data_IF_498289431158
#
_entry.id   IF_498289431158
#
_cell.length_a   1.000
_cell.length_b   1.000
_cell.length_c   1.000
_cell.angle_alpha   90.00
_cell.angle_beta   90.00
_cell.angle_gamma   90.00
#
_symmetry.space_group_name_H-M   'P 1'
#
loop_
_entity.id
_entity.type
_entity.pdbx_description
1 polymer ?
#
# COMPACT_ATOMS: atom_id res chain seq x y z
N UNK A 1 -48.52 38.01 72.34
CA UNK A 1 -48.45 39.39 71.96
C UNK A 1 -46.98 39.82 72.16
N UNK A 2 -46.46 39.68 70.75
CA UNK A 2 -44.91 39.85 69.88
C UNK A 2 -43.79 40.39 70.93
N UNK A 3 -42.79 40.05 70.33
CA UNK A 3 -41.19 40.61 70.73
C UNK A 3 -40.41 39.49 71.08
N UNK A 4 -39.34 39.67 70.49
CA UNK A 4 -38.71 39.63 69.46
C UNK A 4 -37.26 38.83 69.91
N UNK A 5 -36.46 38.54 69.03
CA UNK A 5 -35.08 38.57 68.81
C UNK A 5 -34.04 37.62 67.87
N UNK A 6 -34.13 38.20 66.77
CA UNK A 6 -33.34 37.17 65.25
C UNK A 6 -31.70 37.72 65.64
N UNK A 7 -31.09 36.77 65.73
CA UNK A 7 -29.69 36.53 65.72
C UNK A 7 -29.13 35.77 64.75
N UNK A 8 -28.61 36.10 63.79
CA UNK A 8 -27.80 35.68 62.36
C UNK A 8 -26.69 35.10 62.89
N UNK A 9 -26.27 33.87 62.12
CA UNK A 9 -24.46 34.32 62.45
C UNK A 9 -24.17 33.48 61.20
N UNK A 10 -23.65 33.89 60.06
CA UNK A 10 -23.10 33.36 58.75
C UNK A 10 -21.94 32.73 58.74
N UNK A 11 -22.33 31.31 58.02
CA UNK A 11 -21.23 30.07 58.13
C UNK A 11 -20.06 31.33 57.04
N UNK A 12 -18.85 30.24 56.69
CA UNK A 12 -18.11 31.42 55.70
C UNK A 12 -17.97 30.83 54.78
N UNK A 13 -17.97 31.49 53.60
CA UNK A 13 -18.39 31.01 52.31
C UNK A 13 -16.48 30.21 51.76
N UNK A 14 -16.44 29.05 50.81
CA UNK A 14 -15.98 28.89 50.53
C UNK A 14 -15.50 29.45 49.34
N UNK A 15 -14.19 29.93 49.39
CA UNK A 15 -13.05 30.66 47.92
C UNK A 15 -13.25 29.56 47.20
N UNK A 16 -13.81 29.83 45.95
CA UNK A 16 -13.61 29.00 44.90
C UNK A 16 -12.21 29.70 44.13
N UNK A 17 -11.25 29.01 44.34
CA UNK A 17 -9.61 29.31 43.57
C UNK A 17 -10.15 30.55 42.21
N UNK A 18 -9.11 31.19 42.18
CA UNK A 18 -9.65 32.14 41.16
C UNK A 18 -9.07 31.42 39.70
N UNK A 19 -9.50 31.71 38.58
CA UNK A 19 -9.63 31.03 37.74
C UNK A 19 -7.98 31.21 37.20
N UNK A 20 -7.06 30.38 36.75
CA UNK A 20 -5.69 29.94 36.24
C UNK A 20 -5.91 30.31 35.04
N UNK A 21 -4.49 31.58 35.58
CA UNK A 21 -4.00 32.16 33.88
C UNK A 21 -4.34 31.26 32.85
N UNK A 22 -4.83 31.37 31.68
CA UNK A 22 -4.79 30.64 30.20
C UNK A 22 -2.99 30.32 29.62
N UNK A 23 -2.49 31.30 30.02
CA UNK A 23 -0.51 31.21 29.50
C UNK A 23 -0.23 30.49 30.71
N UNK A 24 -0.49 29.90 31.86
CA UNK A 24 -0.09 29.23 33.07
C UNK A 24 -0.61 27.62 32.74
N UNK A 25 -1.83 27.56 32.20
CA UNK A 25 -2.13 26.53 31.62
C UNK A 25 -1.97 25.92 30.84
N UNK A 26 -1.38 27.06 30.15
CA UNK A 26 -0.47 26.19 28.34
C UNK A 26 0.69 25.51 28.72
N UNK A 27 1.53 26.56 29.28
CA UNK A 27 2.50 26.34 29.97
C UNK A 27 2.81 24.81 30.20
N UNK A 28 2.00 24.23 31.38
CA UNK A 28 1.77 23.17 32.35
C UNK A 28 2.03 22.16 31.11
N UNK A 29 0.45 22.31 30.18
CA UNK A 29 0.31 21.24 29.51
C UNK A 29 1.94 20.91 28.57
N UNK A 30 2.49 22.03 27.78
CA UNK A 30 3.28 22.16 26.83
C UNK A 30 4.74 21.45 27.88
N UNK A 31 4.83 21.24 29.07
CA UNK A 31 6.05 20.79 29.82
C UNK A 31 5.25 19.71 30.19
N UNK A 32 4.42 19.17 30.43
CA UNK A 32 4.09 18.02 30.21
C UNK A 32 4.11 16.70 28.99
N UNK A 33 4.01 17.79 27.94
CA UNK A 33 4.39 17.23 26.31
C UNK A 33 6.11 16.77 26.43
N UNK A 34 6.78 17.63 27.16
CA UNK A 34 8.18 17.55 26.84
C UNK A 34 8.80 16.43 27.67
N UNK A 35 7.97 16.39 28.63
CA UNK A 35 8.60 15.09 29.03
C UNK A 35 7.97 13.63 28.58
N UNK A 36 6.86 13.83 28.59
CA UNK A 36 6.43 12.64 27.40
C UNK A 36 7.02 12.60 25.97
N UNK A 37 7.38 13.32 25.48
CA UNK A 37 8.35 13.25 24.17
C UNK A 37 10.39 12.73 25.05
N UNK A 38 10.72 12.91 25.67
CA UNK A 38 11.86 12.86 26.14
C UNK A 38 11.72 10.88 26.45
N UNK A 39 10.40 11.13 27.59
CA UNK A 39 9.95 9.47 27.60
C UNK A 39 9.76 8.71 26.17
N UNK A 40 9.02 9.26 25.47
CA UNK A 40 8.69 8.05 24.25
C UNK A 40 10.32 8.21 23.34
N UNK A 41 11.55 9.42 23.50
CA UNK A 41 12.37 8.82 22.37
C UNK A 41 13.06 8.01 23.41
N UNK A 42 13.55 7.98 24.44
CA UNK A 42 14.09 6.25 25.36
C UNK A 42 13.34 5.52 25.31
N UNK A 43 12.33 5.70 25.20
CA UNK A 43 10.98 3.89 24.41
C UNK A 43 11.67 3.58 23.21
N UNK A 44 11.62 4.64 22.31
CA UNK A 44 11.92 3.85 21.12
C UNK A 44 13.66 3.92 21.06
N UNK A 45 14.06 4.21 21.40
CA UNK A 45 15.72 3.54 21.73
C UNK A 45 15.98 2.26 22.55
N UNK A 46 15.38 2.29 23.50
CA UNK A 46 15.57 0.79 24.12
C UNK A 46 14.61 -0.39 23.01
N UNK A 47 13.76 0.00 22.73
CA UNK A 47 13.28 -0.87 21.51
C UNK A 47 14.15 -0.99 19.73
N UNK A 48 14.35 0.21 19.67
CA UNK A 48 15.70 0.27 18.51
C UNK A 48 17.20 -1.31 18.70
N UNK A 49 17.44 -0.78 20.30
CA UNK A 49 18.34 -1.62 20.49
C UNK A 49 17.95 -3.27 20.41
N UNK A 50 16.96 -3.47 21.31
CA UNK A 50 16.03 -4.98 20.99
C UNK A 50 16.01 -5.26 19.51
N UNK A 51 15.53 -4.39 18.94
CA UNK A 51 15.61 -4.57 16.57
C UNK A 51 17.29 -4.95 16.56
N UNK A 52 18.04 -4.71 16.76
CA UNK A 52 19.43 -4.40 16.77
C UNK A 52 20.12 -5.90 17.23
N UNK A 53 19.83 -6.05 18.64
CA UNK A 53 19.95 -7.44 18.79
C UNK A 53 19.14 -8.54 18.44
N UNK A 54 17.79 -8.63 17.93
CA UNK A 54 17.28 -9.36 16.91
C UNK A 54 18.06 -9.29 15.52
N UNK A 55 18.51 -8.43 14.79
CA UNK A 55 19.17 -8.54 13.86
C UNK A 55 20.22 -9.35 13.60
N UNK A 56 21.51 -9.40 14.83
CA UNK A 56 22.25 -9.91 15.26
C UNK A 56 21.86 -11.60 15.44
N UNK A 57 21.23 -12.07 16.15
CA UNK A 57 20.40 -13.48 15.92
C UNK A 57 20.41 -13.96 14.52
N UNK A 58 19.42 -13.09 14.02
CA UNK A 58 19.05 -13.40 12.80
C UNK A 58 19.91 -13.41 11.24
N UNK A 59 20.74 -12.75 11.94
CA UNK A 59 22.54 -12.41 10.54
C UNK A 59 23.17 -14.03 10.98
N UNK A 60 23.15 -14.23 12.22
CA UNK A 60 23.98 -15.29 12.56
C UNK A 60 23.50 -17.05 12.32
N UNK A 61 22.22 -16.78 12.07
CA UNK A 61 21.50 -18.21 11.33
C UNK A 61 20.83 -17.68 9.94
N UNK A 62 21.27 -16.91 9.13
CA UNK A 62 20.60 -16.57 7.58
C UNK A 62 19.12 -16.69 7.79
N UNK A 63 18.64 -15.63 9.13
CA UNK A 63 17.13 -15.55 8.97
C UNK A 63 17.19 -14.21 8.43
N UNK A 64 15.56 -13.95 8.02
CA UNK A 64 15.17 -12.95 7.30
C UNK A 64 15.15 -11.58 7.63
N UNK A 65 15.89 -10.32 7.74
CA UNK A 65 15.39 -9.18 8.89
C UNK A 65 13.91 -9.06 8.66
N UNK A 66 13.23 -9.32 7.29
CA UNK A 66 11.74 -8.31 7.08
C UNK A 66 10.89 -9.72 7.10
N UNK A 67 9.70 -9.69 8.09
CA UNK A 67 8.89 -10.54 7.80
C UNK A 67 7.04 -9.35 8.06
N UNK A 68 6.37 -9.40 6.82
CA UNK A 68 4.91 -9.39 6.81
C UNK A 68 4.23 -9.98 8.04
N UNK A 69 4.16 -11.14 8.44
CA UNK A 69 3.37 -11.57 9.26
C UNK A 69 3.68 -11.24 10.69
N UNK A 70 5.35 -10.99 10.56
CA UNK A 70 5.56 -10.18 12.71
C UNK A 70 5.41 -8.74 12.37
N UNK A 71 5.37 -8.02 11.52
CA UNK A 71 4.67 -6.60 11.25
C UNK A 71 3.41 -6.62 11.39
N UNK A 72 2.12 -7.32 10.89
CA UNK A 72 0.99 -7.56 11.02
C UNK A 72 0.58 -7.77 12.28
N UNK A 73 1.08 -8.59 13.26
CA UNK A 73 1.31 -8.94 14.48
C UNK A 73 1.73 -8.18 15.24
N UNK A 74 2.73 -7.36 14.86
CA UNK A 74 3.05 -5.79 16.21
C UNK A 74 1.90 -4.92 15.82
N UNK A 75 1.68 -4.31 14.48
CA UNK A 75 0.26 -3.35 14.36
C UNK A 75 -1.12 -3.63 15.08
N UNK A 76 -1.29 -5.09 15.03
CA UNK A 76 -2.45 -5.58 15.50
C UNK A 76 -1.99 -5.63 17.07
N UNK A 77 -1.56 -5.41 18.05
CA UNK A 77 -1.15 -5.77 19.47
C UNK A 77 -0.98 -3.76 19.38
N UNK A 78 -0.59 -3.69 19.09
CA UNK A 78 -0.40 -2.06 19.10
C UNK A 78 -1.50 -1.08 19.11
N UNK A 79 -2.79 -1.80 18.48
CA UNK A 79 -3.89 -0.78 18.07
C UNK A 79 -4.86 -1.61 19.18
N UNK A 80 -5.23 -3.02 19.20
CA UNK A 80 -5.89 -3.66 20.54
C UNK A 80 -5.19 -2.90 22.13
N UNK A 81 -4.27 -2.55 21.96
CA UNK A 81 -3.52 -2.04 23.13
C UNK A 81 -4.10 0.04 23.10
N UNK A 82 -4.34 0.38 22.26
CA UNK A 82 -4.76 1.50 22.18
C UNK A 82 -6.47 2.02 23.03
N UNK A 83 -6.08 2.40 23.94
CA UNK A 83 -6.78 3.37 24.95
C UNK A 83 -7.45 4.64 25.19
N UNK A 84 -6.17 5.36 24.08
CA UNK A 84 -6.17 7.04 24.13
C UNK A 84 -6.70 7.36 23.02
N UNK A 85 -6.89 8.91 23.08
CA UNK A 85 -7.60 9.47 22.19
C UNK A 85 -6.59 9.59 20.59
N UNK A 86 -5.35 8.62 20.77
CA UNK A 86 -5.06 8.84 19.29
C UNK A 86 -5.75 8.19 17.81
N UNK A 87 -6.24 8.60 17.35
CA UNK A 87 -6.45 7.63 16.22
C UNK A 87 -5.60 6.69 15.68
N UNK A 88 -6.62 5.26 15.30
CA UNK A 88 -5.65 4.12 15.16
C UNK A 88 -5.31 4.44 14.01
N UNK A 89 -5.07 4.89 13.13
CA UNK A 89 -4.43 5.29 11.37
C UNK A 89 -3.22 5.92 12.09
N UNK A 90 -3.05 6.71 12.96
CA UNK A 90 -2.26 8.01 13.22
C UNK A 90 -1.09 6.70 13.49
N UNK A 91 -1.66 6.28 14.93
CA UNK A 91 -0.84 5.06 15.36
C UNK A 91 -0.30 3.22 14.41
N UNK A 92 -1.33 3.38 13.43
CA UNK A 92 -0.78 2.95 12.18
C UNK A 92 0.95 3.46 11.91
N UNK A 93 0.43 4.69 11.42
CA UNK A 93 1.99 5.21 10.40
C UNK A 93 3.06 5.35 11.24
N UNK A 94 2.48 6.04 12.99
CA UNK A 94 3.95 5.98 13.73
C UNK A 94 4.57 4.91 13.95
N UNK A 95 4.09 3.64 14.01
CA UNK A 95 4.66 2.64 14.57
C UNK A 95 5.17 1.71 12.81
N UNK A 96 4.24 1.81 11.65
CA UNK A 96 5.00 1.43 10.40
C UNK A 96 6.48 2.08 10.47
N UNK A 97 6.71 3.94 10.41
CA UNK A 97 7.94 4.55 10.45
C UNK A 97 9.00 3.79 11.68
N UNK A 98 8.29 3.66 12.49
CA UNK A 98 9.57 3.10 13.84
C UNK A 98 10.34 1.81 13.71
N UNK A 99 9.43 0.82 12.23
CA UNK A 99 9.67 -0.51 12.33
C UNK A 99 10.39 -0.19 11.10
N UNK A 100 10.02 0.73 9.92
CA UNK A 100 10.71 1.11 9.44
C UNK A 100 12.69 1.29 9.44
N UNK A 101 12.06 2.48 10.59
CA UNK A 101 14.08 2.66 10.67
C UNK A 101 14.77 1.83 11.79
N UNK A 102 14.06 0.61 12.51
CA UNK A 102 14.78 -0.01 13.22
C UNK A 102 14.95 -1.40 12.21
N UNK A 103 14.13 -1.46 11.28
CA UNK A 103 14.83 -2.49 9.98
C UNK A 103 16.37 -2.26 9.23
N UNK A 104 16.37 -0.21 8.98
CA UNK A 104 17.47 0.31 8.65
C UNK A 104 18.64 -0.43 9.29
N UNK A 105 18.23 -0.31 10.75
CA UNK A 105 19.80 -0.78 12.09
C UNK A 105 19.66 -1.60 11.58
N UNK A 106 19.30 -3.07 11.31
CA UNK A 106 19.82 -4.26 11.25
C UNK A 106 20.13 -4.42 9.70
N UNK A 107 19.58 -3.82 8.70
CA UNK A 107 20.22 -4.16 6.94
C UNK A 107 19.82 -3.11 6.45
N UNK A 108 20.57 -2.54 5.41
CA UNK A 108 20.19 -2.01 4.24
C UNK A 108 19.61 -2.69 3.30
N UNK A 109 17.97 -2.56 3.62
CA UNK A 109 16.99 -3.12 2.72
C UNK A 109 16.82 -2.58 1.16
N UNK A 110 17.09 -2.80 -0.12
CA UNK A 110 16.62 -2.23 -1.41
C UNK A 110 15.74 -3.37 -1.93
N UNK A 111 14.68 -2.42 -2.26
CA UNK A 111 13.57 -2.55 -3.18
C UNK A 111 13.43 -1.99 -4.65
N UNK A 112 13.10 -2.89 -5.45
CA UNK A 112 12.52 -2.87 -6.53
C UNK A 112 11.57 -1.65 -6.92
N UNK A 113 11.35 -1.03 -7.57
CA UNK A 113 9.80 -0.60 -8.11
C UNK A 113 9.78 0.21 -9.50
N UNK A 114 8.73 0.15 -10.07
CA UNK A 114 8.63 0.43 -11.45
C UNK A 114 8.49 2.54 -11.02
N UNK A 115 9.76 2.77 -12.09
CA UNK A 115 10.22 4.15 -11.95
C UNK A 115 8.77 5.17 -12.47
N UNK A 116 8.97 6.52 -12.68
CA UNK A 116 10.34 7.37 -11.75
C UNK A 116 10.11 7.24 -10.59
N UNK A 117 10.66 8.40 -9.80
CA UNK A 117 10.36 8.63 -8.35
C UNK A 117 9.26 9.21 -8.25
N UNK A 118 8.19 9.06 -6.89
CA UNK A 118 6.74 9.58 -6.62
C UNK A 118 6.08 9.36 -7.89
N UNK A 119 5.90 8.18 -8.49
CA UNK A 119 4.91 7.51 -9.09
C UNK A 119 4.62 6.84 -8.47
N UNK A 120 3.17 6.52 -8.25
CA UNK A 120 2.54 5.61 -7.59
C UNK A 120 2.87 3.97 -7.13
N UNK A 121 4.07 3.59 -8.18
CA UNK A 121 4.53 2.13 -7.69
C UNK A 121 5.70 2.64 -6.64
N UNK A 122 6.37 3.61 -6.77
CA UNK A 122 7.29 4.62 -5.55
C UNK A 122 6.42 4.54 -4.43
N UNK A 123 5.18 5.13 -4.51
CA UNK A 123 4.10 5.59 -3.34
C UNK A 123 3.70 4.02 -2.60
N UNK A 124 3.79 2.98 -3.21
CA UNK A 124 3.24 1.82 -2.42
C UNK A 124 4.53 1.22 -1.82
N UNK A 125 5.89 1.57 -2.75
CA UNK A 125 7.30 0.96 -1.58
C UNK A 125 7.38 1.87 -0.66
N UNK A 126 7.03 3.07 -0.83
CA UNK A 126 7.32 3.95 0.55
C UNK A 126 6.24 3.47 1.55
N UNK A 127 5.13 3.03 1.10
CA UNK A 127 3.52 3.28 2.46
C UNK A 127 3.67 1.76 3.29
N UNK A 128 4.68 0.65 2.16
CA UNK A 128 5.18 -0.68 2.88
C UNK A 128 5.97 -0.46 3.64
N UNK A 129 7.09 0.15 3.27
CA UNK A 129 8.82 -0.14 3.77
C UNK A 129 9.69 1.02 4.41
N UNK A 130 8.64 2.08 4.51
CA UNK A 130 8.61 3.25 4.73
C UNK A 130 10.14 4.10 4.44
N UNK A 131 10.82 5.50 4.58
CA UNK A 131 11.78 5.91 4.14
C UNK A 131 13.08 5.41 4.06
N UNK A 132 13.63 4.39 5.24
CA UNK A 132 13.93 3.45 5.69
C UNK A 132 15.29 2.64 4.45
N UNK A 133 14.46 2.33 3.37
CA UNK A 133 14.60 1.42 2.50
C UNK A 133 15.33 2.07 1.72
N UNK A 134 16.35 1.36 0.34
CA UNK A 134 16.81 1.69 -0.47
C UNK A 134 16.35 1.57 -2.08
N UNK A 135 15.58 2.51 -1.98
CA UNK A 135 14.43 2.53 -3.39
C UNK A 135 15.27 2.38 -4.95
N UNK A 136 14.86 1.55 -5.55
CA UNK A 136 15.50 0.83 -7.18
C UNK A 136 14.60 1.02 -8.26
N UNK A 137 13.97 2.31 -8.82
CA UNK A 137 13.87 2.81 -10.12
C UNK A 137 14.02 2.03 -10.86
N UNK A 138 12.99 1.39 -11.42
CA UNK A 138 13.50 0.86 -13.00
C UNK A 138 12.59 1.36 -14.15
N UNK A 139 12.97 1.23 -15.45
CA UNK A 139 11.99 1.66 -16.46
C UNK A 139 11.21 0.48 -17.09
N UNK A 140 10.94 -0.86 -16.75
CA UNK A 140 9.76 -1.40 -17.01
C UNK A 140 9.36 -2.43 -15.70
N UNK A 141 8.42 -3.36 -15.84
CA UNK A 141 7.94 -4.27 -14.88
C UNK A 141 8.60 -5.51 -14.78
N UNK A 142 9.41 -5.57 -16.11
CA UNK A 142 10.07 -6.85 -16.16
C UNK A 142 11.34 -6.69 -15.25
N UNK A 143 12.22 -5.51 -15.60
CA UNK A 143 13.03 -4.92 -15.03
C UNK A 143 12.69 -5.62 -12.83
N UNK A 144 11.76 -5.10 -12.97
CA UNK A 144 11.76 -5.56 -11.19
C UNK A 144 12.05 -6.95 -10.89
N UNK A 145 11.16 -7.45 -11.60
CA UNK A 145 11.20 -9.22 -11.93
C UNK A 145 12.87 -9.81 -11.97
N UNK A 146 13.41 -9.18 -12.62
CA UNK A 146 15.37 -9.82 -13.00
C UNK A 146 15.97 -9.03 -11.83
N UNK A 147 15.75 -8.06 -11.30
CA UNK A 147 16.21 -7.75 -9.76
C UNK A 147 16.05 -8.61 -8.92
N UNK A 148 15.00 -8.66 -8.52
CA UNK A 148 14.59 -9.66 -7.37
C UNK A 148 14.96 -11.39 -7.74
N UNK A 149 15.08 -11.87 -9.05
CA UNK A 149 15.20 -13.49 -9.43
C UNK A 149 16.70 -13.17 -9.58
N UNK A 150 17.56 -12.22 -9.83
CA UNK A 150 18.85 -12.25 -9.88
C UNK A 150 19.63 -11.65 -8.49
N UNK A 151 18.84 -11.60 -7.34
CA UNK A 151 19.16 -11.49 -6.23
C UNK A 151 20.13 -9.94 -5.92
N UNK A 152 19.37 -8.93 -6.83
CA UNK A 152 20.54 -7.94 -6.87
C UNK A 152 19.65 -6.60 -5.91
N UNK A 153 18.13 -7.09 -5.58
CA UNK A 153 17.52 -6.39 -4.38
C UNK A 153 16.88 -7.56 -4.06
N UNK A 154 16.31 -6.86 -2.24
CA UNK A 154 15.65 -8.32 -1.70
C UNK A 154 14.57 -8.56 -1.79
N UNK A 155 13.68 -7.39 -3.10
CA UNK A 155 12.04 -6.87 -2.95
C UNK A 155 11.91 -6.50 -4.25
N UNK A 156 10.93 -6.79 -4.58
CA UNK A 156 10.63 -6.27 -5.36
C UNK A 156 8.75 -5.46 -5.60
N UNK A 157 8.42 -4.35 -6.37
CA UNK A 157 6.77 -4.05 -6.30
C UNK A 157 6.13 -3.76 -7.57
N UNK A 158 4.97 -4.59 -7.82
CA UNK A 158 4.89 -4.07 -9.21
C UNK A 158 3.48 -4.13 -9.11
N UNK A 159 2.47 -3.21 -10.07
CA UNK A 159 1.18 -3.31 -9.18
C UNK A 159 0.72 -4.30 -10.56
N UNK A 160 -0.67 -5.12 -9.82
CA UNK A 160 -0.88 -6.60 -10.15
C UNK A 160 -2.84 -5.73 -10.81
N UNK A 161 -3.39 -5.72 -10.07
CA UNK A 161 -4.31 -4.46 -10.86
C UNK A 161 -4.89 -3.63 -10.60
N UNK A 162 -5.42 -2.81 -11.38
CA UNK A 162 -6.18 -1.77 -10.91
C UNK A 162 -7.96 -1.31 -10.79
N UNK A 163 -8.33 -1.17 -10.03
CA UNK A 163 -10.08 -0.47 -10.08
C UNK A 163 -10.72 -0.17 -11.23
N UNK A 164 -10.08 0.75 -11.60
CA UNK A 164 -10.51 1.82 -12.80
C UNK A 164 -10.38 0.56 -14.15
N UNK A 165 -9.13 0.72 -14.44
CA UNK A 165 -8.21 0.01 -15.68
C UNK A 165 -7.82 -1.17 -15.57
N UNK A 166 -8.36 -2.10 -15.35
CA UNK A 166 -8.62 -3.58 -14.73
C UNK A 166 -7.15 -4.18 -14.30
N UNK A 167 -6.31 -5.11 -15.03
CA UNK A 167 -5.53 -6.31 -14.70
C UNK A 167 -4.04 -5.42 -15.78
N UNK A 168 -3.09 -5.81 -15.22
CA UNK A 168 -1.48 -5.46 -15.76
C UNK A 168 -0.85 -6.67 -16.50
N UNK A 169 -1.22 -6.66 -17.34
CA UNK A 169 -0.46 -7.67 -18.84
C UNK A 169 0.39 -8.36 -18.48
N UNK A 170 1.32 -7.16 -18.25
CA UNK A 170 2.82 -7.26 -18.33
C UNK A 170 3.19 -8.00 -16.80
N UNK A 171 2.53 -7.34 -15.83
CA UNK A 171 3.01 -8.30 -14.25
C UNK A 171 2.74 -9.81 -14.52
N UNK A 172 1.22 -10.14 -14.94
CA UNK A 172 1.16 -11.54 -15.45
C UNK A 172 1.96 -12.31 -16.01
N UNK A 173 2.22 -11.94 -17.20
CA UNK A 173 3.51 -12.49 -18.47
C UNK A 173 4.55 -12.57 -17.61
N UNK A 174 5.31 -11.66 -16.88
CA UNK A 174 6.17 -11.89 -15.24
C UNK A 174 6.32 -13.05 -14.41
N UNK A 175 5.10 -13.24 -14.03
CA UNK A 175 4.72 -14.74 -13.52
C UNK A 175 4.97 -15.86 -14.17
N UNK A 176 4.34 -15.94 -15.30
CA UNK A 176 4.79 -16.87 -16.37
C UNK A 176 6.15 -17.42 -16.77
N UNK A 177 6.34 -16.60 -16.89
CA UNK A 177 8.37 -15.98 -17.51
C UNK A 177 9.60 -16.78 -16.33
N UNK A 178 8.65 -15.91 -15.08
CA UNK A 178 9.87 -16.60 -13.90
C UNK A 178 8.96 -16.75 -13.01
N UNK A 179 8.76 -18.35 -12.80
CA UNK A 179 8.00 -18.60 -11.85
C UNK A 179 8.60 -19.29 -10.19
N UNK A 180 10.26 -18.67 -9.82
CA UNK A 180 10.69 -18.76 -9.02
C UNK A 180 10.43 -17.77 -8.30
N UNK A 181 9.87 -16.63 -8.90
CA UNK A 181 8.83 -15.36 -8.01
C UNK A 181 7.51 -15.37 -7.40
N UNK A 182 8.16 -15.11 -6.32
CA UNK A 182 6.67 -15.40 -5.50
C UNK A 182 6.07 -13.69 -4.72
N UNK A 183 4.84 -13.52 -5.14
CA UNK A 183 3.87 -12.58 -3.77
C UNK A 183 4.38 -13.25 -2.32
N UNK A 184 4.60 -11.90 -1.80
CA UNK A 184 4.85 -12.34 -0.40
C UNK A 184 4.38 -11.38 0.72
N UNK A 185 3.75 -10.54 0.26
CA UNK A 185 2.64 -9.11 0.48
C UNK A 185 1.82 -8.69 -0.54
N UNK A 186 0.83 -7.98 -0.14
CA UNK A 186 0.19 -6.85 -1.38
C UNK A 186 -0.32 -6.04 -0.25
N UNK A 187 0.19 -4.54 -1.60
CA UNK A 187 -0.40 -3.09 -0.77
C UNK A 187 -1.42 -3.08 -1.73
N UNK A 188 -2.71 -2.03 -0.92
CA UNK A 188 -3.59 -1.39 -1.80
C UNK A 188 -3.70 -0.10 -1.52
N UNK A 189 -2.99 0.74 -2.96
CA UNK A 189 -2.72 2.18 -2.52
C UNK A 189 -4.05 2.56 -3.21
N UNK A 190 -4.75 3.45 -2.50
CA UNK A 190 -5.99 4.69 -3.15
C UNK A 190 -5.36 5.74 -4.00
N UNK A 191 -6.29 5.82 -4.95
CA UNK A 191 -5.27 6.88 -6.00
C UNK A 191 -6.13 8.08 -5.83
N UNK A 192 -5.71 8.56 -5.63
CA UNK A 192 -5.98 10.16 -5.85
C UNK A 192 -5.35 11.26 -7.08
N UNK A 193 -5.95 11.74 -7.76
CA UNK A 193 -5.29 12.80 -8.44
C UNK A 193 -5.40 14.41 -8.21
N UNK A 194 -4.18 14.83 -8.35
CA UNK A 194 -4.74 16.30 -8.24
C UNK A 194 -3.97 17.00 -9.36
N UNK A 195 -4.80 18.37 -9.73
CA UNK A 195 -4.10 18.99 -10.23
C UNK A 195 -3.09 20.17 -10.06
N UNK A 196 -1.84 20.03 -10.89
CA UNK A 196 -0.89 21.28 -9.99
C UNK A 196 -0.23 21.89 -10.57
N UNK A 197 0.47 22.83 -10.83
CA UNK A 197 0.72 23.76 -11.91
C UNK A 197 1.79 25.50 -11.18
N UNK A 198 2.27 25.68 -11.45
CA UNK A 198 3.02 27.05 -10.73
C UNK A 198 2.16 27.72 -11.05
N UNK A 199 1.32 27.67 -12.12
CA UNK A 199 0.73 29.03 -12.64
C UNK A 199 -1.69 28.99 -11.47
N UNK A 200 -1.88 30.62 -12.00
CA UNK A 200 -3.45 29.90 -11.15
C UNK A 200 -4.66 29.25 -12.13
N UNK A 201 -5.31 28.74 -11.52
CA UNK A 201 -6.15 27.98 -12.12
C UNK A 201 -6.83 28.69 -14.10
N UNK A 202 -7.18 30.25 -14.01
CA UNK A 202 -7.17 30.59 -14.73
C UNK A 202 -6.39 30.97 -15.85
N UNK A 203 -5.19 30.53 -15.86
CA UNK A 203 -3.75 31.12 -16.56
C UNK A 203 -3.85 29.58 -17.39
N UNK A 204 -4.05 28.22 -17.12
CA UNK A 204 -3.76 27.22 -17.38
C UNK A 204 -4.40 26.85 -19.06
N UNK A 205 -3.11 26.86 -19.75
CA UNK A 205 -3.26 26.59 -21.23
C UNK A 205 -3.34 24.69 -21.50
N UNK A 206 -2.79 24.22 -20.69
CA UNK A 206 -2.05 22.58 -21.40
C UNK A 206 -2.06 21.85 -19.83
N UNK A 207 -2.33 20.53 -19.92
CA UNK A 207 -2.08 19.98 -18.88
C UNK A 207 -1.74 18.31 -19.15
N UNK A 208 -1.04 18.11 -18.63
CA UNK A 208 0.01 17.11 -18.01
C UNK A 208 -0.41 15.85 -17.82
N UNK A 209 -0.34 14.66 -18.70
CA UNK A 209 -0.66 13.23 -17.68
C UNK A 209 -0.58 12.04 -18.65
N UNK A 210 -0.37 10.69 -17.85
CA UNK A 210 -0.60 9.46 -18.34
C UNK A 210 -2.46 9.57 -19.24
N UNK A 211 -2.44 8.83 -20.26
CA UNK A 211 -3.82 8.85 -20.87
C UNK A 211 -4.70 8.49 -20.23
N UNK A 212 -4.38 7.57 -18.91
CA UNK A 212 -5.41 7.20 -18.27
C UNK A 212 -5.76 7.84 -17.23
N UNK A 213 -4.86 8.55 -16.46
CA UNK A 213 -5.25 9.71 -15.84
C UNK A 213 -5.95 11.10 -16.25
N UNK A 214 -5.80 11.24 -17.34
CA UNK A 214 -6.69 12.24 -18.36
C UNK A 214 -8.24 11.78 -18.56
N UNK A 215 -7.82 10.49 -18.81
CA UNK A 215 -9.05 9.83 -18.80
C UNK A 215 -9.91 9.54 -17.34
N UNK A 216 -9.26 9.63 -16.54
CA UNK A 216 -9.85 9.31 -15.29
C UNK A 216 -10.50 10.48 -14.58
N UNK A 217 -9.72 11.62 -15.36
CA UNK A 217 -10.34 12.95 -14.35
C UNK A 217 -11.63 13.95 -15.78
N UNK A 218 -11.89 12.91 -16.77
CA UNK A 218 -12.12 13.88 -17.83
C UNK A 218 -13.79 14.75 -17.60
N UNK A 219 -14.23 14.69 -16.47
CA UNK A 219 -15.28 15.39 -16.28
C UNK A 219 -14.86 16.57 -15.60
N UNK A 220 -14.55 16.41 -15.01
CA UNK A 220 -13.33 17.12 -13.95
C UNK A 220 -13.12 18.48 -14.89
N UNK A 221 -12.44 18.13 -15.79
CA UNK A 221 -11.08 18.48 -17.01
C UNK A 221 -12.42 19.17 -17.72
N UNK A 222 -12.99 18.67 -18.24
CA UNK A 222 -14.13 19.75 -19.37
C UNK A 222 -14.83 20.56 -18.57
N UNK A 223 -15.34 20.21 -17.04
CA UNK A 223 -16.02 21.44 -16.14
C UNK A 223 -15.05 22.57 -15.88
N UNK A 224 -13.75 22.64 -16.04
CA UNK A 224 -12.84 23.59 -14.97
C UNK A 224 -12.26 24.29 -15.75
N UNK A 225 -11.79 23.35 -17.04
CA UNK A 225 -10.72 23.32 -17.70
C UNK A 225 -11.00 23.34 -19.43
N UNK A 226 -12.00 23.59 -19.83
CA UNK A 226 -12.29 23.31 -21.00
C UNK A 226 -11.35 23.70 -22.55
N UNK A 227 -11.05 24.67 -21.82
CA UNK A 227 -9.78 25.59 -23.14
C UNK A 227 -8.30 24.78 -23.18
N UNK A 228 -8.51 24.09 -22.06
CA UNK A 228 -6.60 23.39 -21.54
C UNK A 228 -6.33 22.37 -22.57
N UNK A 229 -5.31 22.44 -23.50
CA UNK A 229 -5.22 21.08 -24.24
C UNK A 229 -4.06 19.71 -23.43
N UNK A 230 -4.68 18.32 -23.44
CA UNK A 230 -4.21 17.94 -22.97
C UNK A 230 -3.06 16.81 -23.44
N UNK A 231 -1.91 16.49 -22.59
CA UNK A 231 -1.19 16.24 -23.77
C UNK A 231 -0.55 14.99 -23.02
N UNK A 232 -0.50 14.06 -23.41
CA UNK A 232 -0.16 12.51 -23.29
C UNK A 232 1.52 12.21 -22.24
N UNK A 233 1.49 11.82 -21.32
CA UNK A 233 2.92 11.37 -20.95
C UNK A 233 2.99 10.41 -20.13
N UNK A 234 4.58 10.05 -20.00
CA UNK A 234 5.06 8.51 -20.10
C UNK A 234 4.21 8.16 -18.51
N UNK A 235 4.37 9.01 -17.23
CA UNK A 235 4.03 9.15 -16.17
C UNK A 235 3.50 10.50 -15.56
N UNK A 236 3.00 9.99 -13.76
CA UNK A 236 2.25 11.35 -13.77
C UNK A 236 3.59 12.00 -12.78
N UNK A 237 4.05 11.18 -12.66
CA UNK A 237 5.87 12.09 -12.03
C UNK A 237 6.16 12.96 -12.86
N UNK A 238 6.96 12.67 -13.89
CA UNK A 238 7.12 13.06 -15.53
C UNK A 238 6.23 14.08 -15.94
N UNK A 239 4.82 13.91 -15.78
CA UNK A 239 4.38 15.47 -16.15
C UNK A 239 3.92 16.65 -15.45
N UNK A 240 4.19 16.31 -13.46
CA UNK A 240 4.78 17.11 -12.55
C UNK A 240 5.80 17.89 -12.47
N UNK A 241 6.93 17.01 -12.99
CA UNK A 241 8.10 17.29 -13.45
C UNK A 241 8.20 18.33 -14.98
N UNK A 242 7.53 18.39 -16.13
CA UNK A 242 7.42 18.69 -17.21
C UNK A 242 6.79 20.20 -16.79
N UNK A 243 5.50 20.08 -15.92
CA UNK A 243 4.44 21.15 -15.51
C UNK A 243 5.41 22.09 -14.91
N UNK A 244 6.29 21.57 -14.18
CA UNK A 244 7.40 22.67 -13.98
C UNK A 244 8.11 23.71 -15.01
N UNK A 245 8.57 23.32 -15.70
CA UNK A 245 9.51 23.43 -16.70
C UNK A 245 8.61 24.61 -17.99
N UNK A 246 7.62 24.24 -17.58
CA UNK A 246 6.87 25.14 -18.68
C UNK A 246 5.98 26.34 -18.04
N UNK A 247 6.22 27.12 -19.25
CA UNK A 247 4.79 28.14 -18.26
C UNK A 247 3.09 28.09 -19.10
N UNK A 248 2.35 28.63 -17.89
CA UNK A 248 1.01 27.83 -17.91
C UNK A 248 0.74 26.70 -18.38
N UNK A 249 1.64 25.37 -17.62
CA UNK A 249 1.46 23.89 -17.72
C UNK A 249 0.76 23.53 -16.39
N UNK A 250 -0.19 22.60 -16.19
CA UNK A 250 -0.80 22.20 -15.47
C UNK A 250 -0.18 20.28 -15.37
N UNK A 251 0.01 19.89 -14.49
CA UNK A 251 0.25 18.03 -14.11
C UNK A 251 -1.27 17.33 -13.56
N UNK A 252 -1.57 16.54 -14.04
CA UNK A 252 -2.35 15.73 -12.80
C UNK A 252 -1.60 14.67 -12.72
N UNK A 253 -1.27 14.32 -11.10
CA UNK A 253 -0.02 13.88 -10.39
C UNK A 253 -0.98 13.40 -9.06
N UNK A 254 -0.14 12.68 -8.47
CA UNK A 254 -0.36 12.20 -6.95
C UNK A 254 0.19 13.88 -6.26
N UNK A 255 -0.29 13.85 -5.13
CA UNK A 255 0.09 14.65 -4.31
C UNK A 255 1.19 15.17 -3.98
N UNK A 256 2.51 13.88 -3.35
CA UNK A 256 3.55 14.06 -3.07
C UNK A 256 4.40 13.97 -4.31
N UNK A 257 4.11 14.02 -5.51
CA UNK A 257 4.66 13.85 -6.86
C UNK A 257 4.67 16.15 -6.82
N UNK A 258 3.40 16.08 -6.45
CA UNK A 258 3.45 17.82 -7.02
C UNK A 258 4.37 18.53 -6.16
N UNK A 259 4.35 18.12 -4.80
CA UNK A 259 4.88 18.74 -3.94
C UNK A 259 6.44 18.64 -4.10
N UNK A 260 7.02 17.67 -4.66
CA UNK A 260 8.43 17.06 -5.16
C UNK A 260 9.19 17.93 -5.70
N UNK A 261 7.82 17.93 -6.99
CA UNK A 261 8.27 19.08 -8.18
C UNK A 261 8.17 20.58 -7.75
N UNK A 262 7.64 21.02 -6.63
CA UNK A 262 7.46 22.53 -6.15
C UNK A 262 6.59 22.93 -7.06
N UNK A 263 5.25 22.50 -7.48
CA UNK A 263 3.97 22.85 -7.85
C UNK A 263 3.16 23.51 -6.96
N UNK A 264 2.50 24.27 -7.15
CA UNK A 264 1.04 24.61 -6.33
C UNK A 264 -0.37 23.61 -6.60
N UNK A 265 -0.81 22.97 -5.71
CA UNK A 265 -1.93 22.15 -5.47
C UNK A 265 -3.08 23.13 -6.37
N UNK A 266 -3.92 23.36 -7.12
CA UNK A 266 -4.79 23.81 -7.51
C UNK A 266 -6.16 22.84 -7.60
N UNK A 267 -6.34 22.11 -7.53
CA UNK A 267 -7.25 21.34 -6.78
C UNK A 267 -7.05 19.75 -6.36
N UNK A 268 -7.59 19.38 -5.44
CA UNK A 268 -7.44 17.85 -5.18
C UNK A 268 -8.80 17.10 -5.42
N UNK A 269 -8.43 15.52 -5.46
CA UNK A 269 -9.46 14.27 -5.73
C UNK A 269 -10.16 14.96 -6.72
N UNK A 270 -9.79 15.31 -8.33
CA UNK A 270 -10.04 15.56 -9.25
C UNK A 270 -10.90 14.45 -10.58
N UNK A 271 -10.19 13.32 -9.86
CA UNK A 271 -11.11 12.05 -10.47
C UNK A 271 -12.07 11.99 -10.42
N UNK A 272 -12.78 11.07 -11.39
CA UNK A 272 -14.23 10.66 -11.57
C UNK A 272 -14.79 10.00 -10.93
N UNK A 273 -14.07 9.05 -10.27
CA UNK A 273 -14.76 8.01 -9.03
C UNK A 273 -13.39 8.07 -7.97
N UNK A 274 -14.30 8.40 -6.55
CA UNK A 274 -13.27 8.27 -5.75
C UNK A 274 -13.12 6.91 -4.57
N UNK A 275 -13.01 5.46 -5.78
CA UNK A 275 -13.01 4.35 -5.44
C UNK A 275 -11.99 4.15 -5.94
N UNK A 276 -11.02 4.62 -6.52
CA UNK A 276 -10.10 4.05 -7.50
C UNK A 276 -8.54 3.69 -6.44
N UNK A 277 -8.43 2.09 -6.51
CA UNK A 277 -7.76 1.36 -6.47
C UNK A 277 -6.93 0.43 -6.85
N UNK A 278 -5.42 0.95 -7.06
CA UNK A 278 -4.53 -0.37 -7.53
C UNK A 278 -3.74 -1.06 -6.17
N UNK A 279 -3.79 -2.12 -6.52
CA UNK A 279 -3.45 -3.68 -6.44
C UNK A 279 -1.89 -3.61 -6.80
N UNK A 280 -1.14 -3.62 -5.40
CA UNK A 280 0.52 -3.82 -5.68
C UNK A 280 1.14 -5.17 -5.32
N UNK A 281 1.78 -6.21 -5.82
CA UNK A 281 2.41 -7.12 -5.41
C UNK A 281 3.82 -7.15 -4.89
N UNK A 282 4.06 -7.71 -3.45
CA UNK A 282 5.22 -7.45 -3.08
C UNK A 282 6.22 -8.69 -3.58
N UNK A 283 7.38 -8.98 -4.50
CA UNK A 283 7.89 -9.41 -4.93
C UNK A 283 9.26 -10.35 -4.17
N UNK A 284 9.39 -11.37 -4.18
CA UNK A 284 10.38 -12.23 -3.10
C UNK A 284 11.17 -13.70 -3.96
N UNK A 285 11.97 -14.24 -3.82
CA UNK A 285 12.19 -15.64 -3.77
C UNK A 285 12.36 -16.67 -2.92
N UNK A 286 11.35 -15.96 -1.74
CA UNK A 286 10.90 -16.99 -0.78
C UNK A 286 9.21 -16.50 -0.22
N UNK A 287 9.32 -17.64 0.25
CA UNK A 287 7.45 -17.60 0.40
C UNK A 287 7.10 -17.23 1.72
N UNK A 288 6.12 -16.41 2.30
CA UNK A 288 5.96 -16.74 3.74
C UNK A 288 5.02 -17.69 4.27
N UNK A 289 5.25 -17.21 5.96
CA UNK A 289 4.87 -18.50 6.56
C UNK A 289 2.78 -17.82 6.94
N UNK A 290 2.20 -18.86 7.51
CA UNK A 290 1.11 -18.52 7.57
C UNK A 290 0.69 -17.97 8.77
N UNK A 291 -0.14 -16.50 8.77
CA UNK A 291 -0.46 -15.57 9.49
C UNK A 291 -1.78 -15.67 10.06
N UNK A 292 -3.33 -16.15 9.30
CA UNK A 292 -4.27 -16.57 9.80
C UNK A 292 -5.29 -15.49 9.24
N UNK A 293 -4.54 -14.64 8.73
CA UNK A 293 -5.80 -13.72 7.83
C UNK A 293 -5.19 -13.49 6.47
N UNK A 294 -4.57 -15.06 5.84
CA UNK A 294 -4.11 -14.92 4.36
C UNK A 294 -4.66 -14.81 3.18
N UNK A 295 -4.25 -14.59 2.11
CA UNK A 295 -4.68 -15.07 0.55
C UNK A 295 -3.66 -15.59 0.01
N UNK A 296 -4.20 -16.20 -0.88
CA UNK A 296 -3.38 -17.17 -1.55
C UNK A 296 -3.37 -16.49 -3.13
N UNK A 297 -2.74 -16.56 -3.78
CA UNK A 297 -3.05 -16.11 -5.53
C UNK A 297 -2.59 -17.59 -5.85
N UNK A 298 -2.82 -18.30 -7.16
CA UNK A 298 -3.00 -19.12 -7.96
C UNK A 298 -3.14 -19.09 -9.69
N UNK A 299 -2.14 -19.56 -10.13
CA UNK A 299 -2.34 -19.52 -11.41
C UNK A 299 -2.59 -20.81 -11.89
N UNK A 300 -3.78 -21.47 -13.00
CA UNK A 300 -4.31 -22.19 -13.52
C UNK A 300 -4.02 -22.18 -15.00
N UNK A 301 -3.26 -23.42 -15.40
CA UNK A 301 -3.44 -23.44 -16.92
C UNK A 301 -4.56 -24.36 -17.28
N UNK A 302 -5.28 -24.17 -18.00
CA UNK A 302 -6.29 -24.81 -18.51
C UNK A 302 -6.34 -24.92 -20.19
N UNK A 303 -6.80 -26.54 -20.60
CA UNK A 303 -6.93 -26.03 -22.28
C UNK A 303 -8.51 -25.62 -22.70
N UNK A 304 -8.32 -25.21 -23.54
CA UNK A 304 -9.69 -23.99 -24.39
C UNK A 304 -10.87 -25.56 -25.04
N UNK A 305 -11.75 -25.97 -23.67
CA UNK A 305 -12.93 -27.04 -23.69
C UNK A 305 -14.14 -26.42 -22.95
N UNK A 306 -15.18 -26.53 -23.58
CA UNK A 306 -16.60 -26.49 -22.82
C UNK A 306 -15.93 -27.13 -21.58
N UNK A 307 -16.52 -26.38 -20.27
CA UNK A 307 -16.40 -26.96 -19.11
C UNK A 307 -15.19 -27.04 -18.00
N UNK A 308 -13.96 -26.61 -18.97
CA UNK A 308 -13.17 -26.95 -18.14
C UNK A 308 -12.27 -25.96 -17.46
N UNK A 309 -13.26 -24.48 -17.21
CA UNK A 309 -12.79 -23.83 -16.24
C UNK A 309 -13.92 -24.82 -14.85
N UNK A 310 -15.12 -24.59 -15.24
CA UNK A 310 -16.40 -24.64 -14.42
C UNK A 310 -15.66 -26.20 -13.78
N UNK A 311 -14.90 -27.42 -14.40
CA UNK A 311 -14.35 -28.48 -13.46
C UNK A 311 -13.20 -28.30 -12.57
N UNK A 312 -12.37 -26.92 -12.90
CA UNK A 312 -11.66 -26.49 -11.83
C UNK A 312 -11.56 -25.68 -10.73
N UNK A 313 -12.96 -25.39 -10.78
CA UNK A 313 -13.43 -24.38 -9.56
C UNK A 313 -14.19 -25.01 -9.13
N UNK A 314 -15.00 -26.42 -9.02
CA UNK A 314 -15.93 -27.13 -8.32
C UNK A 314 -14.90 -27.48 -6.90
N UNK A 315 -13.64 -27.98 -7.01
CA UNK A 315 -13.59 -28.02 -5.61
C UNK A 315 -13.45 -26.27 -4.60
N UNK A 316 -13.31 -25.63 -5.09
CA UNK A 316 -13.01 -24.02 -4.17
C UNK A 316 -14.99 -24.28 -3.76
N UNK A 317 -15.98 -24.42 -4.43
CA UNK A 317 -17.34 -24.90 -4.09
C UNK A 317 -17.19 -25.76 -2.81
N UNK A 318 -16.70 -26.84 -3.28
CA UNK A 318 -17.37 -27.71 -2.55
C UNK A 318 -16.44 -27.74 -0.85
N UNK A 319 -15.29 -26.76 -1.05
CA UNK A 319 -14.36 -26.83 0.21
C UNK A 319 -14.57 -25.54 1.01
N UNK A 320 -15.71 -24.80 0.52
CA UNK A 320 -16.09 -23.50 0.74
C UNK A 320 -14.74 -22.60 1.08
N UNK A 321 -13.56 -22.40 -0.09
CA UNK A 321 -12.46 -21.20 -0.19
C UNK A 321 -13.46 -20.26 -0.97
N UNK A 322 -13.23 -19.16 -0.74
CA UNK A 322 -13.92 -17.80 -1.15
C UNK A 322 -12.69 -17.52 -2.27
N UNK A 323 -13.43 -17.06 -3.43
CA UNK A 323 -12.09 -16.27 -4.44
C UNK A 323 -12.27 -14.98 -4.41
N UNK A 324 -11.11 -14.45 -4.44
CA UNK A 324 -11.75 -12.71 -4.20
C UNK A 324 -11.60 -12.04 -5.54
N UNK A 325 -10.56 -12.37 -6.80
CA UNK A 325 -10.05 -12.56 -7.93
C UNK A 325 -10.01 -13.27 -9.17
N UNK A 326 -10.39 -13.30 -10.26
CA UNK A 326 -10.50 -14.15 -11.88
C UNK A 326 -10.02 -13.82 -12.36
N UNK A 327 -8.79 -13.68 -13.30
CA UNK A 327 -8.60 -12.95 -14.35
C UNK A 327 -7.94 -14.13 -15.57
N UNK A 328 -8.78 -14.33 -16.90
CA UNK A 328 -8.33 -14.93 -17.76
C UNK A 328 -7.51 -14.60 -18.85
N UNK A 329 -5.89 -14.88 -18.87
CA UNK A 329 -4.49 -14.21 -20.07
C UNK A 329 -4.72 -15.66 -20.82
N UNK A 330 -4.81 -15.45 -22.32
CA UNK A 330 -4.11 -16.40 -22.82
C UNK A 330 -2.76 -16.64 -22.58
N UNK A 331 -2.28 -17.86 -23.10
CA UNK A 331 -1.26 -18.56 -22.73
C UNK A 331 -0.08 -18.07 -23.88
N UNK A 332 0.54 -17.64 -23.34
CA UNK A 332 1.86 -16.71 -24.64
C UNK A 332 2.28 -17.63 -25.13
N UNK A 333 2.59 -19.17 -24.93
CA UNK A 333 3.46 -20.13 -25.02
C UNK A 333 2.64 -21.12 -25.71
N UNK A 334 1.12 -21.03 -26.38
CA UNK A 334 0.08 -21.73 -26.71
C UNK A 334 -0.17 -21.22 -28.32
N UNK A 335 0.57 -20.11 -28.69
CA UNK A 335 1.16 -19.65 -29.73
C UNK A 335 1.35 -20.62 -30.95
N UNK A 336 2.20 -21.02 -30.10
CA UNK A 336 2.69 -22.04 -31.35
C UNK A 336 1.94 -23.36 -31.77
N UNK A 337 0.79 -23.88 -31.45
CA UNK A 337 -0.33 -24.80 -32.03
C UNK A 337 -1.58 -23.91 -31.83
N UNK A 338 -1.72 -24.04 -32.86
CA UNK A 338 -3.13 -23.54 -33.21
C UNK A 338 -4.37 -24.19 -33.31
N UNK A 339 -4.12 -25.55 -32.96
CA UNK A 339 -5.28 -26.89 -32.50
C UNK A 339 -5.55 -27.34 -31.13
N UNK A 340 -4.90 -26.35 -30.51
CA UNK A 340 -5.62 -26.54 -28.82
C UNK A 340 -5.27 -25.25 -28.05
N UNK A 341 -5.93 -24.34 -28.26
CA UNK A 341 -5.28 -23.25 -27.40
C UNK A 341 -5.33 -23.46 -26.19
N UNK A 342 -4.56 -22.91 -25.12
CA UNK A 342 -4.47 -22.72 -23.24
C UNK A 342 -4.57 -21.63 -23.01
N UNK A 343 -5.17 -21.37 -21.71
CA UNK A 343 -5.77 -20.46 -21.04
C UNK A 343 -5.09 -20.26 -19.83
N UNK A 344 -4.59 -19.05 -19.43
CA UNK A 344 -3.92 -18.88 -18.06
C UNK A 344 -4.91 -18.68 -16.96
N UNK A 345 -5.33 -18.79 -15.89
CA UNK A 345 -6.43 -18.34 -14.98
C UNK A 345 -5.52 -17.72 -14.11
N UNK A 346 -5.71 -16.64 -13.79
CA UNK A 346 -5.22 -15.72 -12.05
C UNK A 346 -6.23 -15.86 -11.22
N UNK A 347 -6.27 -16.90 -10.24
CA UNK A 347 -7.29 -16.61 -9.35
C UNK A 347 -6.49 -16.13 -7.61
N UNK A 348 -7.50 -15.42 -6.85
CA UNK A 348 -6.84 -15.05 -5.65
C UNK A 348 -7.82 -16.08 -4.98
N UNK A 349 -7.57 -16.55 -3.53
CA UNK A 349 -8.37 -17.69 -2.69
C UNK A 349 -7.80 -16.86 -0.91
N UNK A 350 -8.85 -16.99 -0.75
CA UNK A 350 -9.14 -16.71 1.11
C UNK A 350 -8.50 -17.67 1.32
N UNK A 351 -7.62 -17.89 2.38
CA UNK A 351 -6.92 -18.44 3.51
C UNK A 351 -5.29 -18.84 3.07
N UNK A 352 -4.47 -19.98 3.68
CA UNK A 352 -2.84 -19.64 3.35
C UNK A 352 -2.80 -21.02 2.46
N UNK A 353 -2.05 -21.41 1.42
CA UNK A 353 -1.78 -22.77 0.83
C UNK A 353 -1.38 -23.74 2.18
N UNK A 354 -0.90 -23.43 3.27
CA UNK A 354 -0.58 -24.43 4.13
C UNK A 354 -1.60 -25.04 4.94
N UNK A 355 -2.54 -24.11 5.31
CA UNK A 355 -4.32 -24.52 5.72
C UNK A 355 -4.58 -26.04 4.93
N UNK A 356 -5.13 -26.59 6.03
CA UNK A 356 -5.24 -28.30 5.63
C UNK A 356 -6.52 -27.98 4.54
N UNK A 357 -7.08 -27.05 5.00
CA UNK A 357 -8.98 -27.08 3.71
C UNK A 357 -8.24 -27.04 2.79
N UNK A 358 -7.51 -25.48 2.52
CA UNK A 358 -6.86 -24.79 0.98
C UNK A 358 -5.66 -26.02 0.69
N UNK A 359 -5.20 -26.52 1.65
CA UNK A 359 -4.13 -27.45 0.58
C UNK A 359 -5.03 -28.73 0.28
N UNK A 360 -5.89 -29.30 0.54
CA UNK A 360 -6.67 -30.30 0.19
C UNK A 360 -7.46 -29.58 -1.21
N UNK A 361 -8.03 -28.42 -1.09
CA UNK A 361 -8.69 -28.51 -2.28
C UNK A 361 -7.88 -27.86 -3.52
N UNK A 362 -6.30 -27.34 -3.24
CA UNK A 362 -5.44 -27.51 -3.99
C UNK A 362 -5.28 -28.97 -4.92
N UNK A 363 -4.76 -29.56 -4.23
CA UNK A 363 -4.31 -31.00 -4.75
C UNK A 363 -5.62 -31.68 -5.46
N UNK A 364 -6.82 -30.64 -5.45
CA UNK A 364 -8.43 -31.56 -6.00
C UNK A 364 -8.20 -30.77 -7.48
N UNK A 365 -8.01 -29.28 -7.11
CA UNK A 365 -7.63 -28.43 -8.31
C UNK A 365 -6.54 -29.21 -9.53
N UNK A 366 -5.60 -29.69 -8.56
CA UNK A 366 -4.00 -29.93 -9.84
C UNK A 366 -4.72 -30.94 -10.77
N UNK A 367 -5.33 -32.20 -10.59
CA UNK A 367 -6.15 -33.37 -10.92
C UNK A 367 -6.38 -32.81 -11.93
N UNK A 368 -7.36 -31.41 -12.15
CA UNK A 368 -8.30 -31.01 -13.22
C UNK A 368 -7.89 -29.81 -14.01
N UNK A 369 -6.59 -29.90 -13.84
CA UNK A 369 -6.02 -28.89 -15.06
C UNK A 369 -4.83 -29.11 -15.46
N UNK A 370 -4.15 -28.83 -16.70
CA UNK A 370 -2.95 -29.35 -17.09
C UNK A 370 -1.26 -28.85 -16.08
N UNK A 371 -1.92 -27.45 -15.38
CA UNK A 371 -0.55 -26.70 -14.69
C UNK A 371 -1.51 -26.05 -13.60
N UNK A 372 -0.63 -26.45 -12.15
CA UNK A 372 -1.25 -25.29 -11.44
C UNK A 372 0.10 -25.01 -10.21
N UNK A 373 0.27 -23.27 -10.29
CA UNK A 373 1.55 -22.98 -9.77
C UNK A 373 0.72 -22.06 -8.88
N UNK A 374 1.39 -21.88 -7.25
CA UNK A 374 0.98 -21.50 -6.57
C UNK A 374 1.91 -19.92 -6.29
N UNK A 375 1.47 -18.92 -7.04
CA UNK A 375 2.62 -17.72 -6.86
C UNK A 375 2.85 -16.99 -5.30
N UNK A 376 1.63 -17.32 -4.13
CA UNK A 376 2.37 -17.37 -3.08
C UNK A 376 1.19 -17.11 -1.93
N UNK A 377 1.11 -17.66 -0.92
CA UNK A 377 0.66 -16.97 0.20
C UNK A 377 0.45 -16.02 1.28
N UNK A 378 0.01 -15.00 1.41
CA UNK A 378 0.74 -13.74 1.94
C UNK A 378 -0.70 -12.96 2.88
N UNK A 379 -0.29 -12.24 3.80
CA UNK A 379 -0.83 -11.53 4.98
C UNK A 379 -1.83 -10.63 3.54
N UNK A 380 -3.50 -10.68 4.14
CA UNK A 380 -4.07 -10.00 3.54
C UNK A 380 -3.82 -8.28 3.43
N UNK A 381 -3.85 -7.62 2.60
CA UNK A 381 -3.27 -5.95 2.33
C UNK A 381 -4.72 -5.27 3.00
N UNK A 382 -4.45 -4.29 3.71
CA UNK A 382 -4.95 -3.31 4.18
C UNK A 382 -5.23 -2.21 3.13
N UNK A 383 -6.05 -1.02 2.83
CA UNK A 383 -5.75 -0.06 2.02
C UNK A 383 -5.25 1.28 2.23
N UNK A 384 -4.85 2.01 2.02
CA UNK A 384 -3.58 2.82 2.50
C UNK A 384 -3.96 4.12 0.85
N UNK A 385 -3.73 4.98 1.65
CA UNK A 385 -4.14 6.36 1.13
C UNK A 385 -2.88 6.77 0.15
N UNK A 386 -2.66 7.07 -1.20
CA UNK A 386 -1.75 7.73 -2.26
C UNK A 386 -1.10 8.78 -1.52
#
# INVERSE_FOLDING_TARGET
>A
MTMSDDSSNAAPSSGSAPPSDPAEELARHRARIDELDHAIVELLNERAKAAIAIGEVKKKHGLEVWSPGREAEVLNRVLASNRGPLHEETLRSIFRELMSGSRKLQQKTRVACLGPEFSYSHLALLSKFGDGVEAVTVGTIAAVFEEVDKRRVEYGIVPLENSTDGRIADTLDMFVKLPRIRIRSEVRLRIHHCLAARCRMDQVRQVYSRPQALSQCRHWLAKNLPHAALIESLSTAAAAERARNEEYAAAIASRPAALAHGLILLAENIEDQGHNVTRFAVLSDRPEEPTGDDKTTIMLKLGNRAGSLVRALEPFLLHHVNMTWIESFPDPTSSQSDRDPSYLFFIDLDGHAREERLARTLREVEVRCQQLEILGSYPRGQHVES
#
